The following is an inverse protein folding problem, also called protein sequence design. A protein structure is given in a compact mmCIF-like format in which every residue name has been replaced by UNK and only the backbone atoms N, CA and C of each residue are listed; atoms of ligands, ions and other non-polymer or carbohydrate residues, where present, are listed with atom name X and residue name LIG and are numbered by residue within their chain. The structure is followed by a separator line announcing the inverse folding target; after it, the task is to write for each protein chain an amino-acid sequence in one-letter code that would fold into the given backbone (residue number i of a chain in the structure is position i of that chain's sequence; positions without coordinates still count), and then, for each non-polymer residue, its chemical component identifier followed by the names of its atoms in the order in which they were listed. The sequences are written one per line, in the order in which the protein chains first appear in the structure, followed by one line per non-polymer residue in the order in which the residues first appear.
data_IF_809914818679
#
_entry.id   IF_809914818679
#
_cell.length_a   1.000
_cell.length_b   1.000
_cell.length_c   1.000
_cell.angle_alpha   90.00
_cell.angle_beta   90.00
_cell.angle_gamma   90.00
#
_symmetry.space_group_name_H-M   'P 1'
#
loop_
_entity.id
_entity.type
_entity.pdbx_description
1 polymer ?
#
# COMPACT_ATOMS: atom_id res chain seq x y z
N UNK A 1 37.58 3.40 10.88
CA UNK A 1 36.96 4.45 9.77
C UNK A 1 36.65 3.39 8.39
N UNK A 2 36.12 2.15 8.51
CA UNK A 2 36.30 0.78 7.91
C UNK A 2 34.48 0.60 7.75
N UNK A 3 33.63 1.17 7.03
CA UNK A 3 32.33 0.03 6.44
C UNK A 3 31.65 1.30 5.61
N UNK A 4 32.20 2.07 4.14
CA UNK A 4 31.75 2.32 3.52
C UNK A 4 31.05 0.78 2.64
N UNK A 5 30.21 0.10 3.52
CA UNK A 5 29.36 -0.84 3.03
C UNK A 5 28.57 -0.48 1.35
N UNK A 6 28.81 -1.35 0.61
CA UNK A 6 28.38 -0.84 -0.73
C UNK A 6 27.19 -0.40 -0.48
N UNK A 7 26.60 1.03 -0.35
CA UNK A 7 25.24 0.99 -0.42
C UNK A 7 24.27 0.68 -1.91
N UNK A 8 23.63 0.01 -1.65
CA UNK A 8 22.80 -0.78 -3.09
C UNK A 8 22.50 0.91 -3.35
N UNK A 9 22.47 1.13 -4.70
CA UNK A 9 22.32 2.20 -5.14
C UNK A 9 20.62 2.72 -5.80
N UNK A 10 19.86 0.79 -5.25
CA UNK A 10 18.65 1.03 -5.95
C UNK A 10 17.97 1.09 -4.05
N UNK A 11 18.58 0.87 -3.02
CA UNK A 11 18.03 1.19 -1.99
C UNK A 11 18.16 2.85 -1.62
N UNK A 12 18.90 3.33 -1.85
CA UNK A 12 19.24 4.98 -1.47
C UNK A 12 18.01 5.32 -2.76
N UNK A 13 17.60 4.93 -3.89
CA UNK A 13 16.83 5.37 -4.75
C UNK A 13 15.42 4.95 -4.18
N UNK A 14 15.63 3.97 -3.59
CA UNK A 14 13.79 3.31 -3.10
C UNK A 14 13.53 4.38 -1.67
N UNK A 15 14.54 4.86 -0.80
CA UNK A 15 14.37 5.44 0.08
C UNK A 15 13.98 6.74 -0.18
N UNK A 16 14.70 7.51 -1.01
CA UNK A 16 14.27 9.24 -1.54
C UNK A 16 12.89 9.38 -2.09
N UNK A 17 12.29 8.13 -2.82
CA UNK A 17 11.27 8.17 -3.67
C UNK A 17 9.84 7.79 -2.53
N UNK A 18 10.36 6.68 -0.99
CA UNK A 18 9.58 6.18 -0.63
C UNK A 18 8.42 6.56 -0.17
N UNK A 19 8.37 7.78 -0.26
CA UNK A 19 6.84 8.76 0.16
C UNK A 19 6.05 8.50 -0.89
N UNK A 20 6.67 8.76 -1.86
CA UNK A 20 6.26 9.02 -3.22
C UNK A 20 5.12 7.63 -3.57
N UNK A 21 5.75 6.46 -3.65
CA UNK A 21 5.48 5.34 -3.02
C UNK A 21 4.26 4.85 -2.82
N UNK A 22 4.46 4.89 -1.35
CA UNK A 22 3.61 4.63 -0.41
C UNK A 22 2.08 5.40 -0.73
N UNK A 23 2.53 6.74 -0.78
CA UNK A 23 1.14 7.63 -0.81
C UNK A 23 0.44 7.03 -2.65
N UNK A 24 1.46 6.29 -3.68
CA UNK A 24 0.54 6.02 -4.66
C UNK A 24 -0.41 4.52 -4.21
N UNK A 25 0.64 3.70 -3.23
CA UNK A 25 0.30 2.49 -3.02
C UNK A 25 -1.07 2.66 -2.03
N UNK A 26 -1.29 3.82 -1.36
CA UNK A 26 -2.68 4.40 -0.80
C UNK A 26 -3.62 4.99 -1.65
N UNK A 27 -3.11 5.49 -2.32
CA UNK A 27 -4.64 6.06 -3.34
C UNK A 27 -4.92 4.55 -4.11
N UNK A 28 -4.50 3.64 -4.46
CA UNK A 28 -4.51 3.06 -5.38
C UNK A 28 -5.36 2.31 -4.14
N UNK A 29 -5.13 1.80 -3.08
CA UNK A 29 -5.66 1.14 -2.35
C UNK A 29 -7.20 2.06 -1.82
N UNK A 30 -7.35 2.74 -1.92
CA UNK A 30 -7.84 3.76 -1.93
C UNK A 30 -9.06 3.59 -2.77
N UNK A 31 -8.80 3.80 -4.19
CA UNK A 31 -8.82 3.66 -5.63
C UNK A 31 -10.15 1.92 -5.36
N UNK A 32 -9.28 1.16 -5.00
CA UNK A 32 -9.91 -0.18 -5.00
C UNK A 32 -10.84 -0.21 -3.91
N UNK A 33 -10.85 0.35 -2.91
CA UNK A 33 -12.15 0.22 -1.68
C UNK A 33 -13.39 1.37 -2.22
N UNK A 34 -13.41 2.22 -2.88
CA UNK A 34 -13.79 2.72 -3.62
C UNK A 34 -14.86 1.69 -5.14
N UNK A 35 -14.04 1.05 -5.54
CA UNK A 35 -14.40 0.01 -6.70
C UNK A 35 -15.05 -0.84 -6.10
N UNK A 36 -14.71 -1.85 -4.66
CA UNK A 36 -15.43 -2.55 -3.97
C UNK A 36 -16.86 -1.71 -3.68
N UNK A 37 -16.75 -0.58 -2.98
CA UNK A 37 -17.90 -0.16 -2.37
C UNK A 37 -18.89 -0.37 -3.98
N UNK A 38 -18.72 0.70 -4.71
CA UNK A 38 -19.51 0.23 -6.12
C UNK A 38 -19.78 -0.38 -6.85
N UNK A 39 -19.17 -1.61 -6.55
CA UNK A 39 -19.64 -2.85 -7.05
C UNK A 39 -20.76 -3.31 -6.37
N UNK A 40 -22.25 -3.44 -6.80
CA UNK A 40 -23.32 -3.96 -6.23
C UNK A 40 -23.40 -5.47 -7.19
N UNK A 41 -23.78 -6.13 -6.38
CA UNK A 41 -24.15 -6.27 -5.41
C UNK A 41 -23.31 -7.06 -4.48
N UNK A 42 -21.76 -7.05 -4.69
CA UNK A 42 -21.17 -7.02 -3.95
C UNK A 42 -20.46 -6.33 -3.12
N UNK A 43 -21.15 -5.20 -3.40
CA UNK A 43 -20.59 -3.85 -2.67
C UNK A 43 -20.33 -4.12 -0.86
N UNK A 44 -19.08 -4.50 -0.67
CA UNK A 44 -18.74 -4.60 0.92
C UNK A 44 -19.29 -3.33 1.98
N UNK A 45 -21.21 -3.81 2.11
CA UNK A 45 -21.52 -2.76 3.32
C UNK A 45 -22.28 -4.68 4.03
N UNK A 46 -21.85 -5.31 4.79
CA UNK A 46 -21.96 -6.45 4.99
C UNK A 46 -23.33 -5.92 6.19
N UNK A 47 -23.75 -4.79 6.31
CA UNK A 47 -24.39 -4.94 7.78
C UNK A 47 -24.85 -3.02 7.69
N UNK A 48 -24.76 -2.19 6.75
CA UNK A 48 -25.25 -1.11 6.87
C UNK A 48 -24.44 -0.05 8.15
N UNK A 49 -23.54 -0.88 9.04
CA UNK A 49 -23.03 -0.24 9.46
C UNK A 49 -21.62 0.34 9.63
N UNK A 50 -21.57 1.57 10.41
CA UNK A 50 -19.99 3.00 9.77
C UNK A 50 -19.03 2.25 10.42
N UNK A 51 -19.29 1.22 11.50
CA UNK A 51 -18.25 0.50 12.10
C UNK A 51 -17.41 -0.36 10.76
N UNK A 52 -18.22 -1.02 10.19
CA UNK A 52 -17.17 -2.10 8.79
C UNK A 52 -17.25 -1.15 7.68
N UNK A 53 -18.01 -0.16 7.63
CA UNK A 53 -17.92 0.56 6.35
C UNK A 53 -16.50 1.45 6.90
N UNK A 54 -16.24 1.87 8.18
CA UNK A 54 -14.61 2.21 8.45
C UNK A 54 -13.70 1.52 8.77
N UNK A 55 -13.79 0.07 8.80
CA UNK A 55 -12.67 -1.21 9.08
C UNK A 55 -12.01 -1.01 7.79
N UNK A 56 -12.79 -1.89 7.04
CA UNK A 56 -12.85 -1.77 5.58
C UNK A 56 -12.55 -0.76 4.40
N UNK A 57 -12.75 0.89 4.99
CA UNK A 57 -12.13 2.30 4.80
C UNK A 57 -11.26 1.98 4.39
N UNK A 58 -10.30 2.16 5.82
CA UNK A 58 -8.99 2.24 6.51
C UNK A 58 -8.49 0.86 6.04
N UNK A 59 -8.97 -0.18 6.32
CA UNK A 59 -7.86 -1.33 6.79
C UNK A 59 -8.03 -2.08 4.69
N UNK A 60 -8.75 -1.41 3.76
CA UNK A 60 -8.58 -2.15 2.12
C UNK A 60 -7.30 -1.45 1.49
N UNK A 61 -7.23 0.04 2.09
CA UNK A 61 -5.57 1.13 1.62
C UNK A 61 -4.66 0.76 2.46
N UNK A 62 -4.85 0.18 3.88
CA UNK A 62 -3.61 -0.58 4.71
C UNK A 62 -2.66 -1.30 4.20
N UNK A 63 -3.77 -2.35 4.55
CA UNK A 63 -3.62 -3.58 3.09
C UNK A 63 -3.05 -3.78 2.33
N UNK A 64 -3.42 -2.87 1.39
CA UNK A 64 -3.04 -2.74 -0.13
C UNK A 64 -1.26 -1.79 -0.33
N UNK A 65 -0.98 -1.00 0.79
CA UNK A 65 -0.34 -0.24 1.39
C UNK A 65 0.95 -1.37 1.47
N UNK A 66 0.83 -2.44 2.48
CA UNK A 66 1.83 -3.18 2.67
C UNK A 66 2.06 -3.89 1.93
N UNK A 67 1.05 -4.88 0.94
CA UNK A 67 1.47 -5.42 0.15
C UNK A 67 2.47 -5.26 -1.44
N UNK A 68 2.05 -4.01 -1.26
CA UNK A 68 2.73 -3.23 -2.75
C UNK A 68 4.02 -3.06 -2.09
N UNK A 69 4.08 -2.45 -1.14
CA UNK A 69 5.29 -1.91 -0.39
C UNK A 69 6.03 -3.49 -0.51
N UNK A 70 5.66 -4.36 -0.02
CA UNK A 70 6.12 -5.45 0.23
C UNK A 70 7.21 -6.07 -1.29
N UNK A 71 5.86 -6.25 -2.07
CA UNK A 71 6.16 -6.81 -3.56
C UNK A 71 7.15 -5.75 -4.03
N UNK A 72 6.85 -3.97 -4.07
CA UNK A 72 7.69 -3.97 -4.87
C UNK A 72 8.82 -4.06 -4.19
N UNK A 73 9.63 -3.66 -3.11
CA UNK A 73 10.86 -3.96 -2.18
C UNK A 73 10.75 -5.41 -2.39
N UNK A 74 10.90 -6.75 -2.89
CA UNK A 74 11.22 -7.85 -3.49
C UNK A 74 11.64 -7.85 -5.02
N UNK A 75 10.89 -6.99 -5.58
CA UNK A 75 11.29 -6.81 -6.99
C UNK A 75 12.23 -5.95 -7.50
N UNK A 76 12.71 -5.26 -6.42
CA UNK A 76 13.30 -4.50 -6.72
C UNK A 76 15.23 -4.94 -5.91
N UNK A 77 14.64 -6.37 -5.46
CA UNK A 77 15.90 -7.24 -4.63
C UNK A 77 16.49 -6.50 -2.73
N UNK A 78 15.35 -5.68 -2.65
CA UNK A 78 16.01 -4.92 -1.51
C UNK A 78 15.65 -6.00 0.02
N UNK A 79 14.80 -6.57 -0.23
CA UNK A 79 14.19 -7.85 0.52
C UNK A 79 14.79 -9.09 0.04
#
# INVERSE_FOLDING_TARGET
MEEQKKVNPRLIRWEEKKRIWYNVYLFLGVGINFIIYFTKPYGFDPGKSILWGSFFGLGIPLLTMFCLSYIHQKVLSLL
#
